data_IF_219427079169
#
_entry.id   IF_219427079169
#
_cell.length_a   1.000
_cell.length_b   1.000
_cell.length_c   1.000
_cell.angle_alpha   90.00
_cell.angle_beta   90.00
_cell.angle_gamma   90.00
#
_symmetry.space_group_name_H-M   'P 1'
#
loop_
_entity.id
_entity.type
_entity.pdbx_description
1 polymer ?
#
# COMPACT_ATOMS: atom_id res chain seq x y z
N UNK A 1 14.65 -19.14 13.17
CA UNK A 1 13.37 -19.41 13.38
C UNK A 1 12.94 -18.30 14.53
N UNK A 2 14.14 -18.08 15.57
CA UNK A 2 13.57 -17.09 16.78
C UNK A 2 13.64 -15.32 16.23
N UNK A 3 13.69 -15.53 14.76
CA UNK A 3 13.15 -13.76 14.59
C UNK A 3 11.51 -13.53 13.67
N UNK A 4 11.30 -15.01 13.53
CA UNK A 4 9.94 -15.11 13.31
C UNK A 4 8.95 -15.55 14.71
N UNK A 5 9.76 -15.63 15.43
CA UNK A 5 9.06 -15.99 16.93
C UNK A 5 8.54 -14.60 17.22
N UNK A 6 9.39 -13.65 17.29
CA UNK A 6 9.68 -12.33 17.99
C UNK A 6 8.48 -11.58 17.18
N UNK A 7 8.71 -11.74 15.65
CA UNK A 7 7.48 -10.95 14.65
C UNK A 7 6.26 -11.01 15.11
N UNK A 8 5.54 -12.52 15.15
CA UNK A 8 4.85 -13.27 16.00
C UNK A 8 3.90 -12.72 17.18
N UNK A 9 5.00 -12.41 17.99
CA UNK A 9 4.91 -12.10 19.23
C UNK A 9 4.27 -10.20 19.23
N UNK A 10 5.11 -9.58 18.11
CA UNK A 10 5.35 -8.37 17.84
C UNK A 10 3.47 -7.68 17.35
N UNK A 11 3.31 -8.74 16.47
CA UNK A 11 1.69 -8.74 15.71
C UNK A 11 0.85 -9.09 16.56
N UNK A 12 0.72 -10.22 18.07
CA UNK A 12 0.05 -10.22 18.87
C UNK A 12 -0.38 -9.26 19.91
N UNK A 13 1.09 -8.73 20.03
CA UNK A 13 0.95 -7.62 21.46
C UNK A 13 0.32 -6.35 20.32
N UNK A 14 0.26 -6.50 19.40
CA UNK A 14 -0.16 -5.35 18.85
C UNK A 14 -1.70 -4.64 18.96
N UNK A 15 -2.41 -6.33 18.34
CA UNK A 15 -3.76 -6.77 18.16
C UNK A 15 -4.38 -6.73 19.88
N UNK A 16 -3.66 -7.10 21.17
CA UNK A 16 -3.77 -7.52 21.91
C UNK A 16 -3.76 -5.86 22.19
N UNK A 17 -3.41 -4.72 22.45
CA UNK A 17 -3.06 -3.87 22.58
C UNK A 17 -4.52 -3.01 22.08
N UNK A 18 -4.48 -2.90 20.29
CA UNK A 18 -5.62 -2.35 19.89
C UNK A 18 -7.25 -2.97 20.61
N UNK A 19 -7.01 -3.81 20.47
CA UNK A 19 -8.28 -5.07 21.04
C UNK A 19 -8.45 -4.90 22.24
N UNK A 20 -7.87 -4.58 23.37
CA UNK A 20 -8.04 -4.25 24.79
C UNK A 20 -8.74 -3.09 25.01
N UNK A 21 -7.94 -1.75 23.62
CA UNK A 21 -8.28 -0.28 24.29
C UNK A 21 -9.74 -0.43 23.74
N UNK A 22 -10.34 -0.92 22.63
CA UNK A 22 -11.88 -1.31 22.09
C UNK A 22 -12.22 -2.07 23.11
N UNK A 23 -12.09 -2.98 23.93
CA UNK A 23 -13.04 -3.81 24.92
C UNK A 23 -12.83 -2.58 26.43
N UNK A 24 -11.69 -1.96 26.64
CA UNK A 24 -11.70 -0.85 27.65
C UNK A 24 -12.86 -0.50 27.20
N UNK A 25 -12.71 0.31 26.41
CA UNK A 25 -13.75 1.69 25.88
C UNK A 25 -15.05 1.13 25.44
N UNK A 26 -15.81 0.28 25.52
CA UNK A 26 -16.72 -0.73 25.61
C UNK A 26 -17.63 -1.11 26.87
N UNK A 27 -16.80 -1.29 27.65
CA UNK A 27 -16.61 -1.48 29.15
C UNK A 27 -17.24 -0.32 29.58
N UNK A 28 -16.02 0.72 29.47
CA UNK A 28 -16.00 2.25 30.28
C UNK A 28 -16.96 3.12 29.98
N UNK A 29 -16.81 2.88 28.37
CA UNK A 29 -17.44 3.79 27.80
C UNK A 29 -19.10 4.67 28.50
N UNK A 30 -19.50 5.56 28.58
CA UNK A 30 -20.82 6.39 28.59
C UNK A 30 -21.77 5.95 28.19
N UNK A 31 -22.44 4.98 27.93
CA UNK A 31 -24.03 4.76 27.15
C UNK A 31 -24.87 5.71 27.32
N UNK A 32 -24.89 6.43 25.92
CA UNK A 32 -26.46 7.30 25.95
C UNK A 32 -27.27 6.39 24.79
N UNK A 33 -28.58 6.33 25.39
CA UNK A 33 -29.70 5.81 24.46
C UNK A 33 -29.51 5.68 23.11
N UNK A 34 -29.78 4.19 22.33
CA UNK A 34 -30.16 4.40 21.41
C UNK A 34 -31.17 5.27 19.97
N UNK A 35 -30.67 6.53 20.11
CA UNK A 35 -31.93 7.13 19.29
C UNK A 35 -31.30 7.37 18.28
N UNK A 36 -32.68 7.74 17.24
CA UNK A 36 -32.21 8.00 15.44
C UNK A 36 -31.41 8.77 15.35
N UNK A 37 -31.44 9.92 15.98
CA UNK A 37 -29.87 11.02 15.34
C UNK A 37 -28.87 10.48 15.63
N UNK A 38 -28.36 9.59 17.17
CA UNK A 38 -27.23 8.83 17.10
C UNK A 38 -26.18 7.88 16.23
N UNK A 39 -27.04 7.07 15.04
CA UNK A 39 -26.81 6.28 14.51
C UNK A 39 -27.06 6.71 12.87
N UNK A 40 -27.20 7.86 12.72
CA UNK A 40 -27.63 8.92 11.44
C UNK A 40 -26.37 9.15 11.07
N UNK A 41 -25.88 8.95 9.60
CA UNK A 41 -25.13 10.12 9.20
C UNK A 41 -25.10 11.33 9.33
N UNK A 42 -23.90 11.73 9.48
CA UNK A 42 -23.60 13.42 9.89
C UNK A 42 -23.60 13.97 8.38
N UNK A 43 -24.71 15.24 8.08
CA UNK A 43 -24.95 15.64 7.41
C UNK A 43 -24.95 17.70 7.43
N UNK A 44 -24.02 18.10 8.19
CA UNK A 44 -24.34 19.59 8.82
C UNK A 44 -25.59 19.79 9.82
N UNK A 45 -26.19 19.13 10.56
CA UNK A 45 -27.27 18.79 11.24
C UNK A 45 -28.52 19.02 10.11
N UNK A 46 -28.79 18.55 8.75
CA UNK A 46 -29.69 18.26 7.30
C UNK A 46 -29.79 16.47 7.86
N UNK A 47 -30.90 16.27 7.80
CA UNK A 47 -31.09 14.85 7.07
C UNK A 47 -30.37 14.78 5.80
N UNK A 48 -29.94 12.95 5.52
CA UNK A 48 -29.17 13.07 4.97
C UNK A 48 -30.41 12.74 3.61
N UNK A 49 -29.84 13.36 2.64
CA UNK A 49 -30.66 13.28 1.42
C UNK A 49 -30.16 12.16 0.11
N UNK A 50 -30.84 11.29 -0.55
CA UNK A 50 -30.33 10.54 -1.44
C UNK A 50 -30.05 9.33 -1.58
N UNK A 51 -29.41 8.73 -2.39
CA UNK A 51 -28.68 7.39 -2.54
C UNK A 51 -27.07 7.60 -2.51
N UNK A 52 -26.44 7.21 -1.13
CA UNK A 52 -24.60 7.21 -0.99
C UNK A 52 -24.21 6.74 -2.23
N UNK A 53 -24.61 5.84 -3.20
CA UNK A 53 -23.90 5.51 -4.50
C UNK A 53 -23.60 6.56 -5.16
N UNK A 54 -22.81 7.26 -5.69
CA UNK A 54 -21.88 7.73 -6.42
C UNK A 54 -20.89 7.04 -7.23
N UNK A 55 -21.05 7.49 -8.55
CA UNK A 55 -19.89 6.27 -9.58
C UNK A 55 -18.67 7.59 -9.37
N UNK A 56 -17.75 6.66 -8.60
CA UNK A 56 -16.50 7.08 -8.41
C UNK A 56 -15.65 7.54 -10.23
N UNK A 57 -14.58 8.46 -9.88
CA UNK A 57 -13.92 8.79 -10.78
C UNK A 57 -13.12 7.67 -11.22
N UNK A 58 -12.66 7.12 -12.72
CA UNK A 58 -11.93 5.98 -13.05
C UNK A 58 -10.31 6.62 -12.79
N UNK A 59 -10.25 7.48 -12.47
CA UNK A 59 -8.95 7.71 -12.17
C UNK A 59 -8.40 6.94 -10.45
N UNK A 60 -9.53 6.78 -9.81
CA UNK A 60 -9.05 5.83 -8.35
C UNK A 60 -8.03 4.16 -9.10
N UNK A 61 -9.28 3.98 -10.07
CA UNK A 61 -8.88 2.52 -10.66
C UNK A 61 -7.47 2.82 -11.23
N UNK A 62 -7.37 3.82 -12.45
CA UNK A 62 -6.00 3.87 -12.91
C UNK A 62 -4.79 3.90 -11.66
N UNK A 63 -4.78 4.62 -10.97
CA UNK A 63 -4.22 4.62 -9.80
C UNK A 63 -3.97 3.58 -9.14
N UNK A 64 -4.50 3.16 -8.63
CA UNK A 64 -4.04 1.39 -7.88
C UNK A 64 -3.95 0.44 -8.82
N UNK A 65 -4.04 0.45 -10.59
CA UNK A 65 -3.49 -0.68 -11.35
C UNK A 65 -2.47 -0.48 -11.55
N UNK A 66 -1.68 1.25 -11.62
CA UNK A 66 -0.25 1.85 -12.13
C UNK A 66 0.28 1.81 -10.67
N UNK A 67 -0.08 1.55 -9.22
CA UNK A 67 0.37 1.12 -8.16
C UNK A 67 0.78 -0.45 -7.92
N UNK A 68 -0.15 -1.12 -8.58
CA UNK A 68 0.02 -2.49 -8.57
C UNK A 68 1.07 -3.39 -9.42
N UNK A 69 1.40 -2.45 -10.71
CA UNK A 69 2.51 -2.78 -11.66
C UNK A 69 3.64 -2.39 -10.52
N UNK A 70 3.78 -1.13 -10.63
CA UNK A 70 5.16 -0.62 -9.31
C UNK A 70 5.71 -1.92 -8.85
N UNK A 71 4.56 -2.08 -7.68
CA UNK A 71 4.67 -3.20 -6.54
C UNK A 71 5.28 -4.60 -7.49
N UNK A 72 4.97 -5.16 -8.15
CA UNK A 72 5.37 -6.21 -8.61
C UNK A 72 6.34 -6.03 -9.51
N UNK A 73 7.06 -5.05 -9.70
CA UNK A 73 8.56 -4.51 -10.36
C UNK A 73 9.08 -4.48 -9.34
N UNK A 74 8.72 -4.02 -8.19
CA UNK A 74 9.62 -3.69 -7.36
C UNK A 74 10.23 -4.92 -6.27
N UNK A 75 9.10 -6.31 -6.35
CA UNK A 75 9.22 -7.44 -6.78
C UNK A 75 10.66 -8.13 -7.15
N UNK A 76 10.91 -7.61 -8.66
CA UNK A 76 11.51 -8.13 -9.60
C UNK A 76 13.04 -7.80 -9.11
N UNK A 77 13.34 -6.31 -8.89
CA UNK A 77 14.53 -5.55 -8.30
C UNK A 77 14.82 -5.92 -6.61
N UNK A 78 14.29 -6.73 -5.98
CA UNK A 78 14.53 -7.45 -4.38
C UNK A 78 15.58 -8.10 -4.79
N UNK A 79 15.30 -9.13 -5.24
CA UNK A 79 16.45 -10.85 -5.67
C UNK A 79 17.56 -10.03 -6.27
N UNK A 80 17.61 -9.00 -7.59
CA UNK A 80 18.50 -9.13 -8.42
C UNK A 80 19.49 -8.14 -7.29
N UNK A 81 18.96 -6.97 -6.67
CA UNK A 81 19.93 -6.19 -5.40
C UNK A 81 20.79 -7.11 -4.81
N UNK A 82 19.87 -8.14 -4.18
CA UNK A 82 20.66 -9.25 -3.08
C UNK A 82 22.00 -10.09 -3.80
N UNK A 83 21.58 -10.48 -5.54
CA UNK A 83 22.63 -11.20 -6.49
C UNK A 83 23.55 -9.98 -6.53
N UNK A 84 23.34 -8.74 -6.54
CA UNK A 84 24.56 -7.83 -7.25
C UNK A 84 25.49 -8.15 -6.01
N UNK A 85 25.02 -7.96 -4.66
CA UNK A 85 26.14 -8.29 -4.04
C UNK A 85 27.39 -9.42 -4.04
N UNK A 86 26.08 -10.34 -4.72
CA UNK A 86 27.06 -11.86 -4.73
C UNK A 86 28.26 -11.71 -5.49
N UNK A 87 27.42 -11.26 -6.64
CA UNK A 87 28.32 -10.90 -8.43
C UNK A 87 29.82 -9.72 -8.11
N UNK A 88 29.27 -8.88 -7.48
CA UNK A 88 30.41 -8.06 -7.09
C UNK A 88 31.29 -8.37 -6.42
N UNK A 89 31.06 -9.01 -5.44
CA UNK A 89 32.05 -9.68 -4.10
C UNK A 89 33.00 -11.31 -4.75
N UNK A 90 32.37 -11.85 -5.52
CA UNK A 90 32.92 -12.88 -5.57
C UNK A 90 32.83 -13.95 -7.08
N UNK A 91 33.41 -14.59 -7.58
CA UNK A 91 33.67 -15.17 -9.52
C UNK A 91 32.50 -16.04 -9.77
N UNK A 92 31.92 -15.22 -10.48
CA UNK A 92 30.58 -15.66 -11.31
C UNK A 92 31.01 -14.96 -12.40
N UNK A 93 30.35 -16.02 -13.59
CA UNK A 93 30.57 -16.00 -15.14
C UNK A 93 30.10 -14.58 -15.51
N UNK A 94 29.43 -14.13 -14.66
CA UNK A 94 28.50 -12.58 -15.38
C UNK A 94 29.63 -11.88 -15.06
N UNK A 95 29.81 -10.69 -15.54
CA UNK A 95 30.20 -9.45 -15.45
C UNK A 95 29.43 -8.47 -14.55
N UNK A 96 30.33 -8.14 -13.34
CA UNK A 96 29.18 -6.83 -12.92
C UNK A 96 28.62 -5.61 -13.72
N UNK A 97 29.07 -4.92 -14.48
CA UNK A 97 28.76 -3.94 -15.60
C UNK A 97 27.60 -4.55 -16.35
N UNK A 98 27.90 -5.80 -16.52
CA UNK A 98 26.76 -6.30 -17.63
C UNK A 98 25.35 -6.23 -16.51
N UNK A 99 25.17 -7.16 -15.41
CA UNK A 99 24.31 -7.20 -14.83
C UNK A 99 23.85 -5.58 -14.36
N UNK A 100 24.46 -4.57 -13.90
CA UNK A 100 24.37 -2.94 -13.94
C UNK A 100 23.42 -2.53 -15.44
N UNK A 101 23.96 -2.81 -16.34
CA UNK A 101 23.48 -2.80 -17.64
C UNK A 101 21.90 -3.26 -17.73
N UNK A 102 21.64 -4.61 -17.50
CA UNK A 102 20.66 -4.74 -17.99
C UNK A 102 19.30 -4.25 -16.35
N UNK A 103 19.59 -4.37 -15.34
CA UNK A 103 19.09 -3.24 -14.27
C UNK A 103 18.62 -2.28 -14.95
N UNK A 104 19.48 -1.26 -15.35
CA UNK A 104 19.41 -0.37 -15.96
C UNK A 104 18.58 -0.30 -17.04
N UNK A 105 18.19 -0.87 -17.77
CA UNK A 105 17.28 -0.83 -18.66
C UNK A 105 16.00 -1.10 -18.38
N UNK A 106 16.03 -2.22 -17.30
CA UNK A 106 14.90 -2.19 -16.89
C UNK A 106 14.16 -1.19 -16.10
N UNK A 107 14.79 -0.69 -14.97
CA UNK A 107 14.30 0.51 -14.60
C UNK A 107 13.96 1.54 -15.41
N UNK A 108 14.98 1.78 -16.86
CA UNK A 108 14.53 2.70 -17.95
C UNK A 108 13.41 2.16 -18.69
N UNK A 109 12.97 1.27 -18.48
CA UNK A 109 11.43 0.84 -19.07
C UNK A 109 10.71 1.22 -18.58
N UNK A 110 10.20 0.93 -17.34
CA UNK A 110 9.46 1.19 -16.25
C UNK A 110 9.57 2.89 -16.03
N UNK A 111 10.46 3.74 -16.07
CA UNK A 111 10.17 5.06 -16.06
C UNK A 111 9.46 5.89 -17.34
N UNK A 112 9.94 4.90 -18.63
CA UNK A 112 9.12 5.60 -19.34
C UNK A 112 7.86 5.16 -19.67
N UNK A 113 7.25 4.18 -19.29
CA UNK A 113 5.84 3.62 -18.79
C UNK A 113 5.02 4.62 -17.88
N UNK A 114 6.50 4.76 -16.57
CA UNK A 114 5.51 6.35 -16.13
C UNK A 114 5.65 7.49 -16.55
N UNK A 115 6.55 8.38 -17.60
CA UNK A 115 6.66 9.21 -18.16
C UNK A 115 5.27 9.33 -18.75
N UNK A 116 5.14 8.23 -20.13
CA UNK A 116 3.84 8.29 -21.11
C UNK A 116 2.83 8.10 -20.04
N UNK A 117 2.51 7.92 -19.12
CA UNK A 117 1.04 7.98 -18.17
C UNK A 117 0.84 9.50 -17.78
N UNK A 118 2.25 9.97 -17.32
CA UNK A 118 2.23 11.34 -16.73
C UNK A 118 2.01 12.35 -17.65
N UNK A 119 2.20 12.31 -19.29
CA UNK A 119 2.04 13.14 -20.24
C UNK A 119 0.60 12.89 -20.84
N UNK A 120 0.09 11.58 -20.63
CA UNK A 120 -1.38 11.54 -20.66
C UNK A 120 -2.35 12.30 -20.12
N UNK A 121 -1.58 12.60 -19.11
CA UNK A 121 -2.37 13.59 -17.64
C UNK A 121 -3.06 12.43 -17.06
N UNK A 122 -3.38 11.13 -17.22
CA UNK A 122 -4.08 10.22 -16.40
C UNK A 122 -3.83 10.40 -14.64
N UNK A 123 -2.41 10.88 -14.16
CA UNK A 123 -2.34 11.42 -13.34
C UNK A 123 -2.52 12.79 -12.18
N UNK A 124 -3.35 13.27 -13.18
CA UNK A 124 -4.03 14.56 -12.80
C UNK A 124 -5.23 14.67 -11.77
N UNK A 125 -5.24 14.86 -10.93
CA UNK A 125 -6.57 14.84 -9.77
C UNK A 125 -7.02 16.27 -10.00
N UNK A 126 -8.52 16.85 -11.10
CA UNK A 126 -9.37 16.95 -11.11
C UNK A 126 -10.86 16.42 -10.63
#
# INVERSE_FOLDING_TARGET
MASYTIIGFAIFLGALFVGGGILASMLLAFRTPHCSNKVQAYECAEDPVGDARIRFKVSYYLFALLFLIFDIESLFLFPCVKIFRTVATQATALSPTFLLGELSVFVFILFSGLLYVWKKGVLRWE
#
